data_IF_414645554773
#
_entry.id   IF_414645554773
#
_cell.length_a   1.000
_cell.length_b   1.000
_cell.length_c   1.000
_cell.angle_alpha   90.00
_cell.angle_beta   90.00
_cell.angle_gamma   90.00
#
_symmetry.space_group_name_H-M   'P 1'
#
loop_
_entity.id
_entity.type
_entity.pdbx_description
1 polymer ?
#
# COMPACT_ATOMS: atom_id res chain seq x y z
N UNK A 1 31.36 12.42 -4.12
CA UNK A 1 31.35 12.68 -2.40
C UNK A 1 30.27 13.08 -1.89
N UNK A 2 29.32 11.87 -1.67
CA UNK A 2 28.99 10.87 -0.70
C UNK A 2 28.19 10.16 -1.30
N UNK A 3 29.31 8.87 -1.85
CA UNK A 3 27.94 7.88 -2.01
C UNK A 3 27.48 7.21 -1.55
N UNK A 4 27.06 7.16 0.43
CA UNK A 4 26.70 6.95 1.40
C UNK A 4 25.17 6.77 1.01
N UNK A 5 24.72 7.70 0.41
CA UNK A 5 23.51 7.54 0.39
C UNK A 5 22.57 7.31 -0.88
N UNK A 6 23.24 6.04 -1.51
CA UNK A 6 23.03 5.20 -2.77
C UNK A 6 22.36 4.30 -2.15
N UNK A 7 22.81 3.66 -0.61
CA UNK A 7 22.29 2.04 -0.64
C UNK A 7 21.51 1.98 0.59
N UNK A 8 20.81 3.21 0.55
CA UNK A 8 18.94 2.83 0.78
C UNK A 8 18.04 3.23 -0.38
N UNK A 9 18.79 3.42 -1.16
CA UNK A 9 17.45 3.08 -2.73
C UNK A 9 17.41 1.63 -2.61
N UNK A 10 16.36 1.20 -2.07
CA UNK A 10 15.31 -0.27 -1.81
C UNK A 10 15.64 -0.31 -3.24
N UNK A 11 16.10 -1.96 -3.44
CA UNK A 11 16.11 -2.36 -4.99
C UNK A 11 14.23 -2.23 -5.31
N UNK A 12 13.73 -1.05 -6.40
CA UNK A 12 12.18 -0.95 -6.30
C UNK A 12 12.07 -1.76 -7.45
N UNK A 13 13.08 -2.26 -8.72
CA UNK A 13 12.42 -3.52 -9.20
C UNK A 13 12.16 -4.60 -8.93
N UNK A 14 13.35 -5.04 -7.21
CA UNK A 14 12.96 -6.55 -6.83
C UNK A 14 11.65 -6.44 -6.02
N UNK A 15 11.44 -5.28 -5.40
CA UNK A 15 10.11 -4.89 -4.25
C UNK A 15 9.22 -4.98 -5.18
N UNK A 16 8.84 -4.72 -6.43
CA UNK A 16 8.02 -4.86 -7.65
C UNK A 16 7.60 -6.30 -7.94
N UNK A 17 8.74 -7.11 -8.36
CA UNK A 17 8.84 -8.14 -8.85
C UNK A 17 8.55 -9.09 -7.65
N UNK A 18 8.63 -8.69 -6.19
CA UNK A 18 7.80 -9.43 -5.09
C UNK A 18 6.45 -9.09 -5.15
N UNK A 19 6.14 -7.86 -5.26
CA UNK A 19 4.38 -7.80 -5.51
C UNK A 19 3.72 -8.70 -6.30
N UNK A 20 4.36 -8.40 -8.01
CA UNK A 20 3.98 -9.19 -8.83
C UNK A 20 3.77 -10.63 -8.80
N UNK A 21 5.18 -11.22 -7.81
CA UNK A 21 5.06 -12.65 -7.69
C UNK A 21 4.09 -13.54 -6.18
N UNK A 22 3.58 -12.38 -5.44
CA UNK A 22 2.74 -12.40 -4.47
C UNK A 22 1.71 -12.81 -5.40
N UNK A 23 0.91 -12.61 -6.62
CA UNK A 23 -0.37 -12.33 -7.09
C UNK A 23 -1.20 -11.30 -6.55
N UNK A 24 -1.42 -10.79 -4.96
CA UNK A 24 -1.60 -10.09 -4.63
C UNK A 24 -2.80 -8.89 -5.21
N UNK A 25 -2.32 -8.02 -6.17
CA UNK A 25 -3.17 -7.49 -6.93
C UNK A 25 -4.56 -7.94 -7.55
N UNK A 26 -4.10 -9.39 -8.71
CA UNK A 26 -5.79 -9.83 -9.50
C UNK A 26 -6.33 -11.25 -8.71
N UNK A 27 -6.00 -11.04 -6.94
CA UNK A 27 -6.15 -12.21 -6.33
C UNK A 27 -7.81 -11.39 -5.95
N UNK A 28 -8.97 -12.49 -5.36
CA UNK A 28 -10.14 -12.15 -5.02
C UNK A 28 -10.26 -11.57 -3.82
N UNK A 29 -10.99 -10.22 -3.59
CA UNK A 29 -11.39 -9.97 -2.19
C UNK A 29 -11.34 -10.77 -1.04
N UNK A 30 -10.55 -10.73 -0.18
CA UNK A 30 -10.32 -11.29 0.93
C UNK A 30 -10.68 -10.95 2.66
N UNK A 31 -11.85 -10.90 2.61
CA UNK A 31 -12.47 -10.54 4.39
C UNK A 31 -11.44 -10.38 5.05
N UNK A 32 -10.38 -11.24 5.59
CA UNK A 32 -9.06 -11.05 6.06
C UNK A 32 -8.49 -9.56 6.16
N UNK A 33 -8.62 -8.93 4.52
CA UNK A 33 -8.22 -7.32 4.45
C UNK A 33 -8.62 -6.53 5.26
N UNK A 34 -10.01 -6.61 5.09
CA UNK A 34 -11.03 -5.81 5.60
C UNK A 34 -10.87 -5.55 7.67
N UNK A 35 -10.72 -7.10 7.90
CA UNK A 35 -10.46 -7.00 9.21
C UNK A 35 -9.50 -6.50 9.96
N UNK A 36 -8.17 -6.74 9.00
CA UNK A 36 -6.91 -6.16 9.41
C UNK A 36 -7.15 -4.63 9.51
N UNK A 37 -7.77 -3.74 8.42
CA UNK A 37 -8.12 -2.28 8.50
C UNK A 37 -9.21 -2.13 9.50
N UNK A 38 -10.08 -2.52 9.47
CA UNK A 38 -10.46 -2.53 10.95
C UNK A 38 -10.24 -2.55 12.19
N UNK A 39 -9.24 -3.22 12.22
CA UNK A 39 -8.27 -3.56 13.27
C UNK A 39 -7.48 -2.38 13.72
N UNK A 40 -6.87 -2.15 12.63
CA UNK A 40 -5.77 -1.10 12.93
C UNK A 40 -6.15 0.24 12.64
N UNK A 41 -7.81 0.56 12.70
CA UNK A 41 -8.42 1.92 12.97
C UNK A 41 -8.59 1.82 14.14
N UNK A 42 -9.14 0.98 14.95
CA UNK A 42 -9.65 0.70 16.23
C UNK A 42 -8.34 0.55 17.01
N UNK A 43 -6.70 -0.47 16.98
CA UNK A 43 -5.73 -0.27 17.84
C UNK A 43 -5.34 1.22 17.61
N UNK A 44 -4.99 1.70 16.39
CA UNK A 44 -4.70 3.45 16.72
C UNK A 44 -5.45 4.29 16.97
N UNK A 45 -6.77 4.40 17.13
CA UNK A 45 -7.69 5.38 17.81
C UNK A 45 -7.83 6.30 16.37
N UNK A 46 -7.71 5.61 14.96
CA UNK A 46 -7.95 6.53 14.03
C UNK A 46 -9.32 6.45 13.51
N UNK A 47 -10.51 7.17 12.11
CA UNK A 47 -11.26 7.11 11.80
C UNK A 47 -10.98 6.71 10.90
N UNK A 48 -9.72 6.15 10.05
CA UNK A 48 -9.57 5.46 9.25
C UNK A 48 -8.38 4.77 8.58
N UNK A 49 -8.42 3.93 7.85
CA UNK A 49 -7.07 3.05 7.84
C UNK A 49 -7.08 2.25 6.57
N UNK A 50 -6.09 2.09 5.79
CA UNK A 50 -5.77 1.32 4.67
C UNK A 50 -4.84 0.72 4.41
N UNK A 51 -5.28 -0.98 3.78
CA UNK A 51 -3.47 -1.27 3.09
C UNK A 51 -3.45 -1.14 1.58
N UNK A 52 -2.46 -0.34 1.48
CA UNK A 52 -2.07 0.28 -0.10
C UNK A 52 -1.18 -0.63 -0.70
N UNK A 53 -1.14 -1.40 -1.97
CA UNK A 53 -0.04 -1.55 -2.57
C UNK A 53 0.45 -1.26 -3.59
N UNK A 54 1.76 -0.39 -3.85
CA UNK A 54 2.43 0.64 -4.71
C UNK A 54 2.80 -0.48 -5.61
N UNK A 55 2.93 -0.53 -7.28
CA UNK A 55 3.67 -0.89 -8.58
C UNK A 55 4.27 -0.24 -9.30
N UNK A 56 4.73 1.16 -8.53
CA UNK A 56 5.32 1.84 -9.26
C UNK A 56 4.67 2.93 -10.31
N UNK A 57 3.25 2.33 -10.98
CA UNK A 57 2.58 2.82 -12.24
C UNK A 57 1.15 3.07 -11.54
N UNK A 58 0.68 3.02 -10.23
CA UNK A 58 -0.34 3.36 -9.42
C UNK A 58 -0.38 2.40 -8.11
N UNK A 59 -1.01 2.73 -7.42
CA UNK A 59 -1.38 2.44 -5.90
C UNK A 59 -2.92 2.02 -6.32
N UNK A 60 -3.20 0.83 -5.08
CA UNK A 60 -4.19 -0.25 -5.45
C UNK A 60 -4.64 -0.35 -3.62
N UNK A 61 -5.42 0.30 -3.36
CA UNK A 61 -5.78 0.25 -2.54
C UNK A 61 -6.76 -1.42 -2.27
N UNK A 62 -6.42 -1.96 -1.52
CA UNK A 62 -6.47 -3.99 -1.33
C UNK A 62 -8.03 -4.01 0.01
N UNK A 63 -8.01 -3.12 1.24
CA UNK A 63 -9.01 -2.84 1.84
C UNK A 63 -8.84 -0.68 2.48
N UNK A 64 -9.74 -0.66 3.05
CA UNK A 64 -9.95 0.93 3.42
C UNK A 64 -11.28 0.54 4.82
N UNK A 65 -11.16 1.14 5.51
CA UNK A 65 -12.07 1.38 6.60
C UNK A 65 -12.40 3.27 6.78
N UNK A 66 -13.71 3.36 6.24
CA UNK A 66 -13.93 5.34 6.37
C UNK A 66 -13.25 5.05 5.37
N UNK A 67 -12.34 5.13 4.06
CA UNK A 67 -12.38 5.95 3.12
C UNK A 67 -13.00 5.49 1.85
N UNK A 68 -13.70 6.39 0.85
CA UNK A 68 -14.35 6.24 -0.48
C UNK A 68 -13.19 6.16 -1.41
N UNK A 69 -13.37 5.05 -2.10
CA UNK A 69 -12.16 4.49 -3.07
C UNK A 69 -13.17 4.60 -4.35
N UNK A 70 -13.23 5.89 -4.58
CA UNK A 70 -14.12 6.40 -5.77
C UNK A 70 -13.39 6.89 -6.94
N UNK A 71 -12.49 5.68 -7.40
CA UNK A 71 -12.03 5.54 -9.36
C UNK A 71 -10.70 6.51 -8.82
N UNK A 72 -10.73 7.70 -8.64
CA UNK A 72 -9.85 8.96 -8.70
C UNK A 72 -8.24 8.45 -8.07
N UNK A 73 -7.02 8.51 -9.02
CA UNK A 73 -5.97 8.07 -8.79
C UNK A 73 -5.45 9.35 -7.51
N UNK A 74 -5.36 9.12 -6.46
CA UNK A 74 -4.75 9.94 -5.39
C UNK A 74 -3.12 9.87 -5.55
N UNK A 75 -2.82 10.73 -6.22
CA UNK A 75 -2.08 11.49 -7.08
C UNK A 75 -0.99 12.24 -5.63
N UNK A 76 -1.23 12.12 -4.69
CA UNK A 76 -0.79 13.08 -3.40
C UNK A 76 -0.70 11.30 -2.16
N UNK A 77 -0.36 10.30 -2.36
CA UNK A 77 -0.52 9.14 -1.53
C UNK A 77 0.69 9.43 -0.08
N UNK A 78 0.57 9.37 1.00
CA UNK A 78 1.39 9.52 2.15
C UNK A 78 2.55 8.21 1.77
N UNK A 79 1.29 7.15 1.79
CA UNK A 79 2.07 5.50 1.74
C UNK A 79 2.90 5.77 0.68
N UNK A 80 2.99 6.15 -0.50
CA UNK A 80 4.50 6.23 -1.50
C UNK A 80 5.74 6.86 -1.03
N UNK A 81 5.72 7.60 0.40
CA UNK A 81 6.36 8.11 0.72
C UNK A 81 7.33 7.79 2.25
N UNK A 82 6.71 6.26 2.49
CA UNK A 82 6.73 5.78 3.87
C UNK A 82 7.98 4.86 3.66
#
# INVERSE_FOLDING_TARGET
>A
MNDENRTIRRDESGRQAVLTDYRMLDAPDAAAFDDLVSLAAELCYTASAAIVFDDGKRQWIRASHNLESDGHAYATTLCARA
#
